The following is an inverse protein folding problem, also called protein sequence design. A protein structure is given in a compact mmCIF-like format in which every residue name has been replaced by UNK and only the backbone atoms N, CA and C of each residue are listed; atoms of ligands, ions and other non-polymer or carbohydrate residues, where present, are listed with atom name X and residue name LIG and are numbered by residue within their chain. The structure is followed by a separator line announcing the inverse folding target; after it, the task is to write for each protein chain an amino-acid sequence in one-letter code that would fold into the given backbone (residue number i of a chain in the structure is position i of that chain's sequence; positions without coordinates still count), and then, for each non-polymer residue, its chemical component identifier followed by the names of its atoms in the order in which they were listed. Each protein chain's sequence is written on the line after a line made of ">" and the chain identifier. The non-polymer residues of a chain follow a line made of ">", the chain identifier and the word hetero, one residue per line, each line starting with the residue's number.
data_IF_167901451173
#
_entry.id   IF_167901451173
#
_cell.length_a   1.000
_cell.length_b   1.000
_cell.length_c   1.000
_cell.angle_alpha   90.00
_cell.angle_beta   90.00
_cell.angle_gamma   90.00
#
_symmetry.space_group_name_H-M   'P 1'
#
loop_
_entity.id
_entity.type
_entity.pdbx_description
1 polymer ?
#
# COMPACT_ATOMS: atom_id res chain seq x y z
N UNK A 1 -34.55 -9.59 -27.06
CA UNK A 1 -34.38 -11.06 -27.56
C UNK A 1 -33.95 -11.14 -25.81
N UNK A 2 -35.38 -12.14 -26.11
CA UNK A 2 -35.45 -12.64 -24.74
C UNK A 2 -33.77 -13.92 -24.79
N UNK A 3 -33.27 -14.00 -23.38
CA UNK A 3 -31.68 -14.79 -23.70
C UNK A 3 -32.70 -16.57 -23.26
N UNK A 4 -32.45 -17.06 -23.95
CA UNK A 4 -32.92 -18.35 -24.12
C UNK A 4 -31.80 -19.50 -22.45
N UNK A 5 -30.83 -19.23 -22.12
CA UNK A 5 -29.99 -19.75 -20.95
C UNK A 5 -30.74 -19.36 -20.05
N UNK A 6 -32.04 -20.50 -18.74
CA UNK A 6 -31.99 -20.08 -17.72
C UNK A 6 -31.03 -19.90 -16.76
N UNK A 7 -31.48 -19.04 -15.72
CA UNK A 7 -30.32 -18.42 -14.49
C UNK A 7 -29.74 -19.56 -13.50
N UNK A 8 -30.98 -20.54 -13.41
CA UNK A 8 -29.54 -21.52 -12.21
C UNK A 8 -29.12 -22.66 -13.10
N UNK A 9 -28.91 -22.61 -14.63
CA UNK A 9 -28.31 -23.38 -15.43
C UNK A 9 -26.99 -22.69 -15.48
N UNK A 10 -27.05 -20.74 -15.78
CA UNK A 10 -26.20 -20.44 -15.69
C UNK A 10 -25.24 -20.38 -14.39
N UNK A 11 -26.08 -19.92 -13.14
CA UNK A 11 -25.35 -20.61 -12.04
C UNK A 11 -24.12 -21.47 -12.12
N UNK A 12 -24.76 -22.77 -12.29
CA UNK A 12 -24.12 -24.11 -12.24
C UNK A 12 -23.01 -24.02 -13.13
N UNK A 13 -22.69 -23.28 -14.24
CA UNK A 13 -21.29 -22.75 -15.15
C UNK A 13 -20.42 -22.33 -14.42
N UNK A 14 -20.73 -21.23 -13.37
CA UNK A 14 -19.99 -20.54 -12.84
C UNK A 14 -18.73 -21.70 -12.19
N UNK A 15 -17.64 -21.40 -12.68
CA UNK A 15 -16.38 -21.98 -11.77
C UNK A 15 -16.08 -21.57 -10.19
N UNK A 16 -15.79 -22.56 -9.70
CA UNK A 16 -15.74 -22.40 -8.04
C UNK A 16 -14.23 -21.50 -7.83
N UNK A 17 -13.21 -21.25 -8.79
CA UNK A 17 -12.17 -20.04 -8.64
C UNK A 17 -12.00 -19.90 -9.84
N UNK A 18 -11.29 -18.44 -9.58
CA UNK A 18 -10.74 -18.35 -11.64
C UNK A 18 -9.08 -16.91 -10.86
N UNK A 19 -8.67 -17.42 -9.57
CA UNK A 19 -7.72 -17.13 -9.19
C UNK A 19 -6.49 -18.00 -9.88
N UNK A 20 -5.31 -17.93 -10.63
CA UNK A 20 -4.16 -18.23 -10.93
C UNK A 20 -3.16 -18.25 -10.01
N UNK A 21 -2.01 -18.63 -9.72
CA UNK A 21 -0.86 -18.94 -9.02
C UNK A 21 -0.08 -17.14 -8.95
N UNK A 22 -0.02 -16.43 -9.98
CA UNK A 22 0.32 -15.09 -9.47
C UNK A 22 -0.70 -14.13 -9.81
N UNK A 23 -2.35 -14.83 -9.27
CA UNK A 23 -2.39 -13.56 -8.97
C UNK A 23 -2.36 -12.61 -7.53
N UNK A 24 -2.11 -13.30 -6.59
CA UNK A 24 -1.97 -13.48 -5.16
C UNK A 24 -0.83 -12.39 -4.97
N UNK A 25 0.04 -12.22 -6.18
CA UNK A 25 1.39 -10.66 -5.78
C UNK A 25 1.34 -10.19 -7.21
N UNK A 26 1.13 -8.97 -7.47
CA UNK A 26 2.15 -7.99 -8.68
C UNK A 26 3.37 -7.41 -8.11
N UNK A 27 4.09 -8.76 -8.40
CA UNK A 27 5.67 -8.40 -8.12
C UNK A 27 5.89 -7.04 -8.93
N UNK A 28 5.84 -6.62 -10.02
CA UNK A 28 6.64 -5.61 -11.12
C UNK A 28 5.52 -4.22 -10.25
N UNK A 29 4.48 -4.14 -9.84
CA UNK A 29 3.72 -2.76 -8.95
C UNK A 29 4.61 -2.92 -8.13
N UNK A 30 4.83 -3.61 -7.33
CA UNK A 30 5.27 -3.68 -5.00
C UNK A 30 6.82 -3.32 -5.51
N UNK A 31 7.90 -3.46 -6.66
CA UNK A 31 9.31 -3.43 -7.34
C UNK A 31 9.29 -1.46 -7.75
N UNK A 32 8.08 -1.24 -8.64
CA UNK A 32 7.96 0.57 -8.89
C UNK A 32 7.62 1.12 -7.94
N UNK A 33 6.66 0.52 -7.24
CA UNK A 33 6.12 1.53 -5.90
C UNK A 33 7.47 2.12 -5.60
N UNK A 34 8.32 0.62 -4.33
CA UNK A 34 9.34 0.68 -3.21
C UNK A 34 9.93 1.46 -4.16
N UNK A 35 10.70 1.38 -5.89
CA UNK A 35 11.71 1.77 -6.28
C UNK A 35 11.70 2.75 -6.74
N UNK A 36 10.31 3.54 -6.45
CA UNK A 36 10.25 5.20 -6.61
C UNK A 36 10.49 6.23 -5.09
N UNK A 37 10.60 4.93 -4.14
CA UNK A 37 11.02 6.23 -2.80
C UNK A 37 12.51 5.60 -2.44
N UNK A 38 13.17 4.42 -3.53
CA UNK A 38 14.01 3.55 -2.59
C UNK A 38 15.43 5.01 -2.06
N UNK A 39 15.70 5.87 -2.69
CA UNK A 39 16.33 6.77 -2.33
C UNK A 39 16.32 7.23 -0.92
N UNK A 40 14.76 7.82 -0.98
CA UNK A 40 14.60 8.08 0.44
C UNK A 40 14.90 7.18 1.61
N UNK A 41 14.56 5.82 1.01
CA UNK A 41 14.39 4.48 1.71
C UNK A 41 16.35 4.30 2.43
N UNK A 42 17.31 4.61 1.29
CA UNK A 42 18.61 4.67 1.47
C UNK A 42 19.23 5.93 2.69
N UNK A 43 18.53 6.70 2.23
CA UNK A 43 18.62 7.89 3.68
C UNK A 43 18.02 7.21 4.96
N UNK A 44 16.91 7.10 5.09
CA UNK A 44 16.52 6.67 6.35
C UNK A 44 17.23 5.47 6.96
N UNK A 45 17.99 4.35 6.20
CA UNK A 45 18.99 3.43 6.87
C UNK A 45 19.96 3.76 7.98
N UNK A 46 19.95 5.21 7.64
CA UNK A 46 20.86 5.55 8.68
C UNK A 46 20.83 5.91 9.74
N UNK A 47 19.01 5.95 10.57
CA UNK A 47 18.66 5.99 11.30
C UNK A 47 19.06 3.98 11.87
N UNK A 48 19.14 3.29 10.94
CA UNK A 48 18.80 1.90 11.51
C UNK A 48 20.17 1.62 12.81
N UNK A 49 19.60 0.69 13.53
CA UNK A 49 20.94 0.36 14.88
C UNK A 49 20.97 1.48 15.25
N UNK A 50 20.44 2.67 15.45
CA UNK A 50 20.79 3.83 16.56
C UNK A 50 20.00 3.31 17.73
N UNK A 51 21.17 3.79 18.64
CA UNK A 51 20.62 4.01 19.97
C UNK A 51 19.52 5.01 19.87
N UNK A 52 18.34 4.75 21.16
CA UNK A 52 17.18 5.65 21.63
C UNK A 52 17.49 6.85 22.03
N UNK A 53 18.94 7.27 22.74
CA UNK A 53 19.40 8.28 23.40
C UNK A 53 19.83 9.55 22.29
N UNK A 54 20.22 8.93 21.02
CA UNK A 54 21.14 9.29 19.83
C UNK A 54 20.09 9.55 18.59
N UNK A 55 18.78 8.83 18.42
CA UNK A 55 18.15 8.61 17.73
C UNK A 55 17.44 10.06 17.26
N UNK A 56 17.02 11.01 17.97
CA UNK A 56 16.28 12.07 18.29
C UNK A 56 17.79 13.32 17.67
N UNK A 57 18.83 13.12 17.87
CA UNK A 57 20.20 13.75 17.18
C UNK A 57 19.90 13.38 15.64
N UNK A 58 19.84 11.86 15.44
CA UNK A 58 20.22 11.45 14.29
C UNK A 58 18.84 11.86 13.33
N UNK A 59 18.10 12.02 14.00
CA UNK A 59 16.72 12.85 12.35
C UNK A 59 17.24 13.65 12.54
N UNK A 60 17.66 15.13 13.91
CA UNK A 60 17.69 16.13 13.41
C UNK A 60 18.98 16.73 12.49
N UNK A 61 19.93 15.69 12.28
CA UNK A 61 20.71 15.63 11.41
C UNK A 61 20.41 15.02 10.32
N UNK A 62 19.44 14.09 9.51
CA UNK A 62 19.27 13.96 8.71
C UNK A 62 18.41 14.78 7.97
N UNK A 63 17.60 14.98 9.13
CA UNK A 63 16.33 16.11 8.23
C UNK A 63 16.81 17.16 7.96
N UNK A 64 18.29 17.83 8.28
CA UNK A 64 18.84 19.13 7.84
C UNK A 64 19.37 18.75 6.78
N UNK A 65 20.22 17.65 6.26
CA UNK A 65 21.03 16.78 5.08
C UNK A 65 19.87 17.03 3.97
N UNK A 66 18.92 16.35 4.67
CA UNK A 66 17.88 15.70 3.84
C UNK A 66 16.74 15.46 3.72
N UNK A 67 15.60 16.22 4.05
CA UNK A 67 14.31 16.47 4.39
C UNK A 67 13.44 15.17 3.92
N UNK A 68 13.98 15.17 2.71
CA UNK A 68 12.60 14.96 1.82
C UNK A 68 12.63 13.27 1.95
N UNK A 69 13.55 12.67 2.96
CA UNK A 69 13.82 10.83 3.12
C UNK A 69 13.05 10.77 4.08
N UNK A 70 12.13 11.98 4.49
CA UNK A 70 11.24 11.87 5.89
C UNK A 70 9.51 11.64 5.07
N UNK A 71 8.94 12.14 3.95
CA UNK A 71 8.09 12.26 3.28
C UNK A 71 7.60 10.94 2.81
N UNK A 72 7.87 9.68 3.04
CA UNK A 72 7.65 8.47 3.19
C UNK A 72 7.43 7.94 4.34
N UNK A 73 7.78 8.12 5.35
CA UNK A 73 7.46 7.68 6.87
C UNK A 73 6.22 6.98 7.04
N UNK A 74 5.16 7.33 6.44
CA UNK A 74 3.96 6.85 6.54
C UNK A 74 3.80 5.47 5.66
N UNK A 75 4.67 5.09 4.77
CA UNK A 75 4.87 4.16 3.77
C UNK A 75 5.23 3.22 5.03
N UNK A 76 6.03 3.15 6.05
CA UNK A 76 6.50 2.00 7.33
C UNK A 76 5.79 1.74 8.05
N UNK A 77 4.24 2.63 8.02
CA UNK A 77 3.42 2.62 9.31
C UNK A 77 2.20 1.66 7.92
N UNK A 78 2.39 0.84 6.61
CA UNK A 78 1.55 0.85 6.28
C UNK A 78 0.16 1.84 5.41
N UNK A 79 0.69 3.28 5.85
CA UNK A 79 -0.53 4.04 5.00
C UNK A 79 0.05 4.59 3.51
N UNK A 80 -0.98 4.79 3.00
CA UNK A 80 -0.99 5.37 1.68
C UNK A 80 -1.53 6.70 1.41
N UNK A 81 -2.40 7.01 2.29
CA UNK A 81 -2.87 8.47 2.19
C UNK A 81 -1.97 9.22 2.99
N UNK A 82 -1.38 10.35 2.74
CA UNK A 82 -0.70 11.33 3.64
C UNK A 82 -1.28 12.35 3.87
N UNK A 83 -2.50 12.54 3.75
CA UNK A 83 -3.93 13.73 4.10
C UNK A 83 -4.60 12.86 4.96
N UNK A 84 -4.55 11.73 5.22
CA UNK A 84 -5.04 11.25 6.47
C UNK A 84 -5.46 11.66 7.94
N UNK A 85 -6.39 12.11 8.42
CA UNK A 85 -6.53 12.84 9.71
C UNK A 85 -6.30 12.49 10.85
N UNK A 86 -5.25 12.63 11.83
CA UNK A 86 -5.18 11.82 12.71
C UNK A 86 -5.25 12.90 14.21
N UNK A 87 -5.76 12.53 15.19
CA UNK A 87 -5.84 12.59 16.99
C UNK A 87 -3.86 12.99 17.49
N UNK A 88 -3.63 14.18 17.66
CA UNK A 88 -2.59 14.57 18.55
C UNK A 88 -3.00 14.32 20.26
N UNK A 89 -2.18 14.04 20.68
CA UNK A 89 -2.41 13.81 22.21
C UNK A 89 -3.12 14.68 23.00
N UNK A 90 -3.48 16.22 22.23
CA UNK A 90 -4.50 17.17 23.07
C UNK A 90 -5.76 16.91 22.65
N UNK A 91 -6.23 15.97 21.34
CA UNK A 91 -7.17 15.67 20.42
C UNK A 91 -7.70 16.77 19.36
N UNK A 92 -6.31 17.41 18.99
CA UNK A 92 -6.52 18.59 17.96
C UNK A 92 -6.33 17.50 16.33
N UNK A 93 -7.25 17.79 15.87
CA UNK A 93 -7.08 16.80 14.03
C UNK A 93 -5.80 17.60 13.39
N UNK A 94 -4.98 16.65 12.82
CA UNK A 94 -4.14 17.25 11.78
C UNK A 94 -3.72 16.50 10.57
N UNK A 95 -3.36 16.67 9.48
CA UNK A 95 -3.36 16.04 8.50
C UNK A 95 -2.14 15.36 8.49
N UNK A 96 -1.18 13.85 8.13
CA UNK A 96 -0.80 12.97 8.40
C UNK A 96 0.76 13.69 8.22
N UNK A 97 0.83 14.28 6.53
CA UNK A 97 2.00 14.75 6.23
C UNK A 97 2.40 16.18 7.25
N UNK A 98 1.39 16.56 7.80
CA UNK A 98 2.22 17.80 9.14
C UNK A 98 3.32 17.58 9.77
N UNK A 99 3.30 15.89 10.01
CA UNK A 99 4.32 15.57 10.59
C UNK A 99 5.58 15.42 10.09
N UNK A 100 5.87 15.39 9.28
CA UNK A 100 6.92 15.86 8.36
C UNK A 100 7.51 16.73 7.75
N UNK A 101 7.13 18.18 8.40
CA UNK A 101 7.57 19.33 8.08
C UNK A 101 8.54 20.23 8.58
N UNK A 102 8.84 19.28 9.84
CA UNK A 102 9.95 19.80 10.86
C UNK A 102 10.41 18.73 11.76
N UNK A 103 11.90 18.88 11.71
CA UNK A 103 12.59 17.70 12.90
C UNK A 103 12.26 17.24 13.77
N UNK A 104 11.55 17.91 14.87
CA UNK A 104 10.65 17.62 16.06
C UNK A 104 9.05 16.91 15.89
N UNK A 105 8.73 17.40 14.89
CA UNK A 105 7.33 16.05 14.58
C UNK A 105 7.46 15.64 14.25
N UNK A 106 9.03 15.07 13.14
CA UNK A 106 9.24 13.76 12.55
C UNK A 106 9.14 12.80 14.29
N UNK A 107 10.56 13.52 14.80
CA UNK A 107 11.07 12.46 15.87
C UNK A 107 9.69 12.24 16.52
N UNK A 108 8.48 12.77 16.95
CA UNK A 108 7.28 12.82 17.31
C UNK A 108 6.37 11.92 16.48
N UNK A 109 6.39 11.35 15.57
CA UNK A 109 6.05 10.91 14.81
C UNK A 109 6.45 9.29 14.84
N UNK A 110 7.97 9.28 15.18
CA UNK A 110 8.76 8.14 15.21
C UNK A 110 8.17 7.18 16.44
N UNK A 111 8.02 8.43 17.44
CA UNK A 111 7.88 8.09 18.85
C UNK A 111 6.32 7.32 18.95
N UNK A 112 5.52 8.23 18.76
CA UNK A 112 4.34 7.48 18.88
C UNK A 112 3.55 6.33 17.88
N UNK A 113 4.51 6.19 16.54
CA UNK A 113 4.09 5.15 16.16
C UNK A 113 4.92 4.06 16.11
N UNK A 114 5.76 4.00 17.31
CA UNK A 114 6.73 2.96 17.65
C UNK A 114 7.56 2.40 16.94
N UNK A 115 8.04 3.20 15.50
CA UNK A 115 8.60 3.20 14.86
C UNK A 115 10.51 3.05 15.14
N UNK A 116 10.65 3.95 16.19
CA UNK A 116 11.68 4.02 17.12
C UNK A 116 12.25 2.53 17.65
N UNK A 117 10.99 1.93 17.82
CA UNK A 117 11.86 0.03 18.72
C UNK A 117 12.26 -0.12 17.07
N UNK A 118 11.53 -0.68 15.76
CA UNK A 118 12.05 -0.57 14.52
C UNK A 118 13.31 0.16 14.08
N UNK A 119 13.55 1.16 14.83
CA UNK A 119 14.61 1.61 13.65
C UNK A 119 16.10 1.43 14.82
N UNK A 120 15.98 1.37 16.20
CA UNK A 120 16.87 0.93 17.12
C UNK A 120 17.05 -0.80 17.72
N UNK A 121 16.05 -1.49 17.63
CA UNK A 121 15.86 -2.55 17.95
C UNK A 121 16.98 -3.54 16.80
N UNK A 122 17.76 -3.21 15.70
CA UNK A 122 18.51 -3.76 14.43
C UNK A 122 18.06 -5.08 13.58
N UNK A 123 16.72 -5.45 14.22
CA UNK A 123 15.85 -6.56 13.86
C UNK A 123 15.39 -6.39 11.96
N UNK A 124 15.72 -5.00 11.61
CA UNK A 124 15.82 -4.43 10.29
C UNK A 124 16.93 -4.38 10.05
N UNK A 125 17.47 -4.40 8.28
CA UNK A 125 19.30 -3.99 8.36
C UNK A 125 18.28 -3.88 7.22
N UNK A 126 17.41 -3.10 6.38
CA UNK A 126 17.48 -2.60 5.08
C UNK A 126 16.13 -2.04 5.12
N UNK A 127 15.69 -0.69 5.14
CA UNK A 127 13.90 -0.58 4.80
C UNK A 127 13.64 -0.97 3.47
N UNK A 128 14.23 -0.67 2.03
CA UNK A 128 14.00 -1.12 1.49
C UNK A 128 13.79 -2.85 1.28
N UNK A 129 13.99 -3.26 1.99
CA UNK A 129 13.43 -4.98 1.96
C UNK A 129 12.36 -4.76 2.77
N UNK A 130 12.34 -3.96 3.66
CA UNK A 130 11.03 -3.99 4.73
C UNK A 130 9.69 -3.65 4.30
N UNK A 131 10.44 -2.29 3.14
CA UNK A 131 9.19 -1.51 2.52
C UNK A 131 8.37 -2.20 1.29
N UNK A 132 9.15 -3.24 1.01
CA UNK A 132 9.15 -3.99 -0.29
C UNK A 132 8.46 -5.22 0.03
N UNK A 133 8.21 -5.61 1.42
CA UNK A 133 7.38 -6.90 2.26
C UNK A 133 6.03 -5.86 2.10
N UNK A 134 6.32 -4.87 2.98
CA UNK A 134 4.68 -3.69 3.15
C UNK A 134 3.97 -3.73 1.52
N UNK A 135 5.01 -3.45 0.21
CA UNK A 135 4.07 -3.17 -0.66
C UNK A 135 3.49 -4.23 -1.13
N UNK A 136 4.32 -5.83 -0.48
CA UNK A 136 3.63 -6.97 -1.07
C UNK A 136 1.64 -7.77 -0.10
N UNK A 137 1.96 -6.65 1.04
CA UNK A 137 1.14 -6.67 1.79
C UNK A 137 -0.38 -6.13 1.56
N UNK A 138 0.23 -4.72 1.26
CA UNK A 138 -1.05 -4.09 0.68
C UNK A 138 -1.38 -4.34 -0.68
N UNK A 139 -0.59 -4.91 -1.74
CA UNK A 139 -1.50 -5.11 -3.14
C UNK A 139 -2.28 -6.17 -3.00
N UNK A 140 -2.70 -7.06 -1.69
CA UNK A 140 -3.91 -7.41 -0.74
C UNK A 140 -5.16 -6.62 -1.44
N UNK A 141 -5.50 -5.30 -1.29
CA UNK A 141 -6.25 -3.99 -2.11
C UNK A 141 -6.26 -4.14 -4.05
N UNK A 142 -5.13 -5.00 -4.29
CA UNK A 142 -5.44 -4.70 -5.45
C UNK A 142 -5.76 -6.35 -5.75
N UNK A 143 -5.70 -7.40 -4.98
CA UNK A 143 -6.16 -8.78 -5.28
C UNK A 143 -7.60 -8.69 -5.43
N UNK A 144 -8.45 -7.22 -4.81
CA UNK A 144 -10.38 -7.62 -4.81
C UNK A 144 -10.35 -6.98 -6.17
N UNK A 145 -9.37 -6.38 -7.26
CA UNK A 145 -9.80 -5.51 -8.30
C UNK A 145 -9.74 -6.74 -9.27
N UNK A 146 -8.34 -6.95 -8.81
CA UNK A 146 -8.27 -8.59 -9.95
C UNK A 146 -9.02 -9.39 -9.91
N UNK A 147 -9.73 -10.00 -8.38
CA UNK A 147 -10.69 -11.12 -9.11
C UNK A 147 -11.82 -10.69 -9.36
N UNK A 148 -12.11 -9.07 -9.26
CA UNK A 148 -13.76 -8.78 -10.10
C UNK A 148 -13.07 -8.41 -11.83
N UNK A 149 -12.04 -7.92 -11.77
CA UNK A 149 -11.39 -7.80 -13.12
C UNK A 149 -11.64 -9.49 -13.88
N UNK A 150 -11.19 -10.25 -13.37
CA UNK A 150 -10.84 -11.44 -14.01
C UNK A 150 -12.58 -12.25 -14.19
N UNK A 151 -13.43 -12.18 -13.07
CA UNK A 151 -14.89 -12.78 -13.37
C UNK A 151 -15.64 -11.78 -14.39
N UNK A 152 -15.51 -10.91 -14.97
CA UNK A 152 -15.76 -9.83 -15.41
C UNK A 152 -15.32 -10.26 -17.04
N UNK A 153 -13.89 -10.50 -17.03
CA UNK A 153 -13.79 -11.28 -18.22
C UNK A 153 -14.62 -12.78 -18.21
N UNK A 154 -14.44 -12.94 -17.46
CA UNK A 154 -14.87 -14.60 -17.59
C UNK A 154 -16.56 -14.60 -18.03
N UNK A 155 -17.39 -13.79 -17.47
CA UNK A 155 -18.27 -13.39 -17.73
C UNK A 155 -18.89 -13.24 -19.24
N UNK A 156 -18.23 -12.19 -20.25
CA UNK A 156 -17.84 -11.44 -20.77
C UNK A 156 -17.88 -12.71 -22.04
N UNK A 157 -17.00 -13.36 -21.82
CA UNK A 157 -16.31 -14.76 -22.64
C UNK A 157 -17.58 -15.66 -22.52
N UNK A 158 -18.19 -15.93 -21.33
CA UNK A 158 -19.61 -16.61 -21.53
C UNK A 158 -20.37 -16.20 -22.51
N UNK A 159 -20.66 -14.93 -22.24
CA UNK A 159 -21.83 -14.57 -23.30
C UNK A 159 -21.84 -14.15 -24.58
N UNK A 160 -20.69 -13.91 -25.15
CA UNK A 160 -19.87 -14.19 -26.25
C UNK A 160 -20.22 -15.55 -27.00
N UNK A 161 -19.27 -16.95 -26.50
CA UNK A 161 -20.06 -17.54 -27.03
C UNK A 161 -21.42 -18.11 -27.09
N UNK A 162 -22.40 -17.99 -25.66
CA UNK A 162 -23.76 -17.69 -25.98
C UNK A 162 -24.91 -16.94 -26.63
N UNK A 163 -23.71 -16.04 -27.44
CA UNK A 163 -24.08 -14.70 -28.79
C UNK A 163 -24.84 -14.13 -27.99
N UNK A 164 -24.86 -13.40 -26.47
CA UNK A 164 -25.62 -12.69 -25.99
C UNK A 164 -25.15 -11.24 -26.62
N UNK A 165 -26.27 -10.20 -26.51
CA UNK A 165 -25.90 -8.78 -26.55
C UNK A 165 -25.97 -8.48 -25.03
N UNK A 166 -24.55 -7.86 -24.95
CA UNK A 166 -24.25 -7.09 -23.60
C UNK A 166 -23.66 -5.85 -23.73
N UNK A 167 -23.06 -5.26 -22.59
CA UNK A 167 -22.48 -4.01 -22.43
C UNK A 167 -21.91 -4.11 -21.30
N UNK A 168 -20.63 -3.72 -21.12
CA UNK A 168 -19.79 -4.11 -20.03
C UNK A 168 -19.46 -2.54 -19.46
N UNK A 169 -19.76 -1.94 -18.21
CA UNK A 169 -19.41 -0.65 -17.63
C UNK A 169 -20.47 0.14 -18.17
N UNK A 170 -21.34 0.22 -18.10
CA UNK A 170 -22.75 0.79 -18.64
C UNK A 170 -22.55 2.13 -17.82
N UNK A 171 -22.70 3.48 -17.80
CA UNK A 171 -22.97 4.70 -16.89
C UNK A 171 -24.37 4.36 -16.66
N UNK A 172 -25.14 4.68 -16.16
CA UNK A 172 -26.65 5.09 -15.85
C UNK A 172 -26.93 6.01 -15.52
N UNK A 173 -26.31 7.15 -15.77
CA UNK A 173 -26.61 8.51 -16.15
C UNK A 173 -27.44 9.06 -17.14
#
# INVERSE_FOLDING_TARGET
>A
MKNHLPFDTFLKSLKTSNRTLDFFTDWQKCLKNKNGISIALNHLNFLLGKDTKELKNCVKSLFKEYPKAFNILNILIAVRDKNDIVLDANGNFYPLYSYFEDDEKVYEFIRQTGLEQIFCNRNIKDLNDFVFGIEVGLDSNARKNRSGKVMENHLSGLFFQAQLNFKEQVDIR
#
